data_IF_068830445512
#
_entry.id   IF_068830445512
#
_cell.length_a   1.000
_cell.length_b   1.000
_cell.length_c   1.000
_cell.angle_alpha   90.00
_cell.angle_beta   90.00
_cell.angle_gamma   90.00
#
_symmetry.space_group_name_H-M   'P 1'
#
loop_
_entity.id
_entity.type
_entity.pdbx_description
1 polymer ?
#
# COMPACT_ATOMS: atom_id res chain seq x y z
N UNK A 1 26.94 -23.84 -10.75
CA UNK A 1 27.09 -22.60 -10.03
C UNK A 1 26.96 -21.74 -10.94
N UNK A 2 25.54 -20.73 -11.01
CA UNK A 2 24.71 -20.33 -11.32
C UNK A 2 25.12 -18.80 -11.44
N UNK A 3 24.94 -18.32 -12.69
CA UNK A 3 23.97 -16.62 -13.18
C UNK A 3 24.00 -15.36 -11.59
N UNK A 4 24.67 -15.81 -11.04
CA UNK A 4 24.72 -13.99 -9.89
C UNK A 4 25.74 -13.73 -10.28
N UNK A 5 27.12 -13.94 -10.64
CA UNK A 5 27.98 -13.20 -10.50
C UNK A 5 28.51 -12.07 -11.45
N UNK A 6 28.15 -11.82 -12.56
CA UNK A 6 27.77 -10.43 -13.03
C UNK A 6 27.07 -9.42 -12.88
N UNK A 7 26.38 -9.17 -12.02
CA UNK A 7 25.86 -7.96 -11.68
C UNK A 7 26.81 -6.50 -12.06
N UNK A 8 27.26 -6.22 -13.21
CA UNK A 8 28.37 -5.08 -13.16
C UNK A 8 27.84 -3.95 -12.68
N UNK A 9 28.65 -3.76 -11.96
CA UNK A 9 29.17 -2.29 -11.36
C UNK A 9 28.22 -1.10 -11.43
N UNK A 10 27.15 -1.19 -10.31
CA UNK A 10 26.73 -0.23 -9.87
C UNK A 10 26.67 -0.85 -8.18
N UNK A 11 27.70 -0.05 -7.12
CA UNK A 11 27.98 -0.96 -5.95
C UNK A 11 26.44 -0.67 -5.36
N UNK A 12 25.88 -2.00 -4.78
CA UNK A 12 24.63 -2.35 -3.93
C UNK A 12 24.81 -1.77 -2.62
N UNK A 13 26.49 -1.14 -2.45
CA UNK A 13 26.37 0.10 -1.10
C UNK A 13 25.94 1.27 -1.56
N UNK A 14 25.58 2.23 -2.63
CA UNK A 14 24.80 3.40 -3.18
C UNK A 14 23.37 2.93 -2.72
N UNK A 15 23.07 1.42 -2.79
CA UNK A 15 21.62 1.62 -2.57
C UNK A 15 21.46 0.80 -1.11
N UNK A 16 22.14 0.41 -0.60
CA UNK A 16 21.52 0.07 0.55
C UNK A 16 23.38 -0.18 1.42
N UNK A 17 24.02 1.26 2.25
CA UNK A 17 25.14 1.41 2.59
C UNK A 17 25.19 0.03 3.74
N UNK A 18 24.54 -0.77 4.28
CA UNK A 18 24.67 -1.89 5.45
C UNK A 18 24.91 -2.85 4.80
N UNK A 19 25.11 -3.33 3.50
CA UNK A 19 24.75 -4.58 3.24
C UNK A 19 25.54 -4.78 1.94
N UNK A 20 26.46 -5.56 1.60
CA UNK A 20 27.70 -5.82 0.64
C UNK A 20 26.20 -6.54 -0.79
N UNK A 21 25.46 -7.72 -0.09
CA UNK A 21 24.95 -8.18 -0.79
C UNK A 21 23.45 -7.95 -1.27
N UNK A 22 22.77 -7.81 -2.30
CA UNK A 22 21.66 -7.08 -2.62
C UNK A 22 20.22 -8.50 -2.13
N UNK A 23 20.54 -9.74 -1.98
CA UNK A 23 19.55 -10.55 -0.93
C UNK A 23 20.13 -10.40 0.14
N UNK A 24 20.57 -10.40 0.79
CA UNK A 24 20.91 -9.66 2.08
C UNK A 24 20.07 -8.46 2.74
N UNK A 25 20.53 -7.32 2.01
CA UNK A 25 19.45 -6.43 1.69
C UNK A 25 18.00 -6.74 2.26
N UNK A 26 17.57 -7.45 1.01
CA UNK A 26 15.99 -7.22 0.54
C UNK A 26 15.35 -8.53 1.90
N UNK A 27 16.27 -9.63 2.89
CA UNK A 27 15.97 -10.46 3.56
C UNK A 27 16.14 -9.36 4.76
N UNK A 28 17.06 -8.88 5.17
CA UNK A 28 17.05 -7.61 6.50
C UNK A 28 15.85 -6.89 6.68
N UNK A 29 15.45 -6.01 5.51
CA UNK A 29 14.19 -5.33 4.87
C UNK A 29 13.17 -5.72 5.82
N UNK A 30 12.98 -7.31 5.08
CA UNK A 30 11.72 -7.86 5.32
C UNK A 30 11.90 -8.27 6.64
N UNK A 31 12.80 -8.68 7.60
CA UNK A 31 12.68 -8.81 8.94
C UNK A 31 12.03 -7.14 9.58
N UNK A 32 12.87 -6.58 9.50
CA UNK A 32 12.57 -5.12 10.37
C UNK A 32 10.99 -4.65 10.13
N UNK A 33 10.68 -4.97 8.78
CA UNK A 33 9.09 -4.10 8.19
C UNK A 33 8.35 -5.41 8.85
N UNK A 34 8.35 -6.75 8.86
CA UNK A 34 7.88 -7.57 9.20
C UNK A 34 7.62 -7.80 11.20
N UNK A 35 8.69 -7.32 11.76
CA UNK A 35 7.73 -6.80 13.12
C UNK A 35 7.86 -5.54 13.60
N UNK A 36 8.26 -4.73 12.41
CA UNK A 36 7.15 -3.29 12.34
C UNK A 36 5.63 -3.58 12.17
N UNK A 37 5.29 -4.48 11.26
CA UNK A 37 4.38 -4.55 10.89
C UNK A 37 3.44 -5.51 12.13
N UNK A 38 3.95 -6.44 12.74
CA UNK A 38 3.55 -7.20 14.44
C UNK A 38 3.35 -5.92 14.86
N UNK A 39 4.18 -5.01 15.75
CA UNK A 39 3.96 -3.68 16.01
C UNK A 39 2.94 -2.87 16.04
N UNK A 40 2.65 -2.69 15.48
CA UNK A 40 1.92 -2.18 14.02
C UNK A 40 -0.14 -2.66 13.80
N UNK A 41 0.38 -3.57 13.76
CA UNK A 41 -1.12 -4.90 13.23
C UNK A 41 -1.69 -5.41 15.38
N UNK A 42 -0.01 -5.50 15.76
CA UNK A 42 -0.90 -6.53 17.13
C UNK A 42 -1.75 -5.31 18.04
N UNK A 43 -1.98 -4.23 18.28
CA UNK A 43 -2.58 -3.23 19.52
C UNK A 43 -3.69 -3.06 18.32
N UNK A 44 -3.59 -3.02 16.42
CA UNK A 44 -4.82 -2.77 15.97
C UNK A 44 -6.21 -3.91 16.06
N UNK A 45 -5.19 -5.01 15.95
CA UNK A 45 -5.96 -6.29 16.32
C UNK A 45 -6.82 -6.59 17.60
N UNK A 46 -5.96 -6.70 19.02
CA UNK A 46 -6.24 -6.54 20.12
C UNK A 46 -6.99 -5.66 20.68
N UNK A 47 -7.17 -4.37 20.85
CA UNK A 47 -8.35 -3.50 21.14
C UNK A 47 -9.55 -3.80 21.03
N UNK A 48 -9.94 -3.67 19.31
CA UNK A 48 -11.12 -4.57 18.99
C UNK A 48 -11.16 -5.87 19.89
N UNK A 49 -10.64 -6.17 20.17
CA UNK A 49 -10.64 -7.91 20.38
C UNK A 49 -11.13 -7.92 22.28
N UNK A 50 -10.49 -7.00 22.63
CA UNK A 50 -10.64 -6.31 24.36
C UNK A 50 -11.94 -6.35 24.37
N UNK A 51 -12.32 -4.74 23.75
CA UNK A 51 -13.22 -4.50 23.87
C UNK A 51 -14.84 -5.05 22.96
N UNK A 52 -14.90 -5.83 22.02
CA UNK A 52 -16.11 -5.89 21.76
C UNK A 52 -15.75 -8.07 21.71
N UNK A 53 -15.47 -8.45 22.52
CA UNK A 53 -14.83 -9.98 23.17
C UNK A 53 -14.57 -10.74 22.28
N UNK A 54 -14.35 -10.22 20.88
CA UNK A 54 -14.04 -10.61 19.77
C UNK A 54 -13.21 -11.72 19.54
N UNK A 55 -13.18 -12.89 18.86
CA UNK A 55 -11.79 -13.69 18.36
C UNK A 55 -10.95 -13.27 18.12
N UNK A 56 -9.89 -12.71 18.98
CA UNK A 56 -8.89 -12.63 17.62
C UNK A 56 -8.00 -13.21 16.86
N UNK A 57 -8.00 -12.85 15.75
CA UNK A 57 -7.22 -13.92 14.91
C UNK A 57 -5.75 -13.42 14.89
N UNK A 58 -4.48 -13.86 15.54
CA UNK A 58 -3.66 -13.91 15.53
C UNK A 58 -3.38 -14.44 14.20
N UNK A 59 -3.42 -15.21 12.82
CA UNK A 59 -3.20 -15.45 11.68
C UNK A 59 -3.41 -14.26 11.16
N UNK A 60 -4.41 -13.18 11.35
CA UNK A 60 -4.66 -12.34 10.20
C UNK A 60 -3.49 -11.24 10.62
N UNK A 61 -2.80 -11.02 12.23
CA UNK A 61 -2.11 -10.02 12.08
C UNK A 61 -0.65 -10.28 11.66
N UNK A 62 -0.16 -12.14 11.52
CA UNK A 62 1.25 -12.48 11.27
C UNK A 62 0.66 -12.77 9.47
N UNK A 63 -0.41 -12.42 8.83
CA UNK A 63 -0.45 -12.45 7.63
C UNK A 63 -0.61 -11.09 7.40
N UNK A 64 -1.08 -10.15 8.01
CA UNK A 64 -0.98 -8.91 6.87
C UNK A 64 0.50 -8.18 7.54
N UNK A 65 1.34 -8.51 8.24
CA UNK A 65 2.94 -8.40 8.59
C UNK A 65 3.49 -8.82 7.67
N UNK A 66 3.46 -10.11 7.47
CA UNK A 66 3.87 -10.50 6.25
C UNK A 66 3.57 -10.43 4.78
N UNK A 67 2.41 -9.65 4.45
CA UNK A 67 2.18 -8.52 3.23
C UNK A 67 3.05 -7.27 3.60
N UNK A 68 2.81 -6.71 4.50
CA UNK A 68 3.37 -5.71 4.75
C UNK A 68 5.31 -6.18 4.50
N UNK A 69 5.55 -6.88 5.02
CA UNK A 69 7.65 -7.35 4.77
C UNK A 69 7.44 -8.02 3.51
N UNK A 70 6.88 -8.74 2.96
CA UNK A 70 6.98 -9.13 1.57
C UNK A 70 7.15 -7.76 0.58
N UNK A 71 6.13 -6.87 0.92
CA UNK A 71 5.80 -5.76 0.08
C UNK A 71 7.16 -5.03 -0.27
N UNK A 72 7.80 -5.36 1.04
CA UNK A 72 9.11 -3.83 1.38
C UNK A 72 10.26 -5.03 0.57
N UNK A 73 10.45 -6.51 1.15
CA UNK A 73 11.53 -7.22 0.57
C UNK A 73 11.60 -7.32 -0.93
N UNK A 74 10.23 -7.86 -1.63
CA UNK A 74 10.36 -7.29 -2.78
C UNK A 74 10.69 -6.31 -3.71
N UNK A 75 10.12 -5.00 -3.46
CA UNK A 75 10.57 -3.47 -3.71
C UNK A 75 12.03 -3.25 -3.76
N UNK A 76 12.57 -3.54 -2.39
CA UNK A 76 14.48 -3.71 -2.19
C UNK A 76 14.66 -4.42 -3.58
N UNK A 77 14.56 -6.08 -3.96
CA UNK A 77 15.28 -6.52 -4.41
C UNK A 77 14.68 -6.67 -5.89
N UNK A 78 13.62 -6.06 -6.22
CA UNK A 78 13.12 -5.56 -7.93
C UNK A 78 14.02 -4.51 -8.12
N UNK A 79 14.51 -3.36 -7.13
CA UNK A 79 14.75 -2.13 -7.84
C UNK A 79 16.46 -2.89 -8.33
N UNK A 80 17.18 -3.76 -7.73
CA UNK A 80 18.45 -3.78 -8.03
C UNK A 80 18.24 -4.63 -9.22
N UNK A 81 17.46 -5.58 -9.34
CA UNK A 81 16.94 -6.51 -10.76
C UNK A 81 17.40 -5.65 -11.92
N UNK A 82 16.10 -4.85 -11.78
CA UNK A 82 16.07 -3.53 -12.58
C UNK A 82 17.08 -2.62 -12.89
N UNK A 83 17.85 -2.27 -11.75
CA UNK A 83 19.11 -1.61 -12.50
C UNK A 83 19.99 -2.49 -12.84
N UNK A 84 19.98 -3.89 -12.85
CA UNK A 84 20.93 -4.54 -13.06
C UNK A 84 20.66 -5.06 -14.62
N UNK A 85 19.55 -4.78 -15.09
CA UNK A 85 19.02 -4.67 -16.33
C UNK A 85 19.35 -3.56 -17.43
N UNK A 86 19.64 -2.47 -16.70
CA UNK A 86 19.13 -1.12 -17.31
C UNK A 86 20.33 -0.42 -16.81
N UNK A 87 21.53 0.38 -17.83
CA UNK A 87 22.56 1.16 -17.58
C UNK A 87 22.21 2.03 -17.56
N UNK A 88 21.09 2.65 -17.12
CA UNK A 88 20.55 3.69 -16.93
C UNK A 88 19.70 4.27 -16.06
N UNK A 89 19.98 4.83 -15.19
CA UNK A 89 19.22 5.30 -13.86
C UNK A 89 18.06 6.41 -14.43
N UNK A 90 16.77 5.54 -14.75
CA UNK A 90 15.20 5.94 -14.73
C UNK A 90 14.36 5.79 -13.49
N UNK A 91 14.00 7.64 -13.44
CA UNK A 91 13.09 7.60 -12.78
C UNK A 91 11.84 6.31 -12.37
N UNK A 92 11.47 5.89 -13.39
CA UNK A 92 10.34 4.86 -13.94
C UNK A 92 11.02 3.17 -13.18
N UNK A 93 12.12 3.37 -12.75
CA UNK A 93 12.13 2.14 -12.34
C UNK A 93 11.79 1.97 -10.63
N UNK A 94 11.62 2.87 -10.11
CA UNK A 94 11.10 2.84 -9.11
C UNK A 94 9.59 2.46 -8.91
N UNK A 95 9.32 3.22 -10.18
CA UNK A 95 7.74 2.81 -10.04
C UNK A 95 7.13 1.46 -11.01
N UNK A 96 7.95 0.91 -11.25
CA UNK A 96 7.87 -0.89 -12.18
C UNK A 96 8.30 -1.44 -10.72
N UNK A 97 9.31 -1.00 -10.11
CA UNK A 97 9.48 -2.02 -8.63
C UNK A 97 8.74 -1.81 -7.53
N UNK A 98 7.82 -0.29 -7.32
CA UNK A 98 6.42 -0.58 -6.84
C UNK A 98 5.44 -1.66 -7.27
N UNK A 99 5.41 -1.14 -8.86
CA UNK A 99 4.46 -2.15 -9.43
C UNK A 99 4.52 -3.77 -9.06
N UNK A 100 5.59 -4.40 -9.31
CA UNK A 100 5.84 -5.66 -9.34
C UNK A 100 5.93 -6.06 -7.29
N UNK A 101 6.25 -5.44 -6.57
CA UNK A 101 6.13 -5.52 -5.42
C UNK A 101 5.05 -5.61 -4.74
N UNK A 102 4.11 -4.61 -5.22
CA UNK A 102 2.62 -4.36 -5.20
C UNK A 102 1.74 -5.72 -5.95
N UNK A 103 2.09 -5.99 -6.92
CA UNK A 103 1.60 -7.42 -7.48
C UNK A 103 1.85 -8.73 -6.62
N UNK A 104 3.42 -9.08 -6.19
CA UNK A 104 3.91 -10.28 -5.43
C UNK A 104 2.97 -10.39 -3.99
N UNK A 105 3.06 -8.98 -3.75
CA UNK A 105 2.77 -9.04 -2.24
C UNK A 105 0.96 -9.27 -1.95
N UNK A 106 0.14 -8.82 -2.86
CA UNK A 106 -1.43 -8.42 -2.76
C UNK A 106 -2.07 -9.93 -2.95
N UNK A 107 -0.56 -11.08 -3.60
CA UNK A 107 -1.27 -12.04 -3.26
C UNK A 107 -1.24 -13.11 -1.59
N UNK A 108 -0.91 -12.86 -1.16
CA UNK A 108 -0.70 -13.01 0.12
C UNK A 108 -2.04 -13.07 1.06
N UNK A 109 -2.61 -11.41 0.99
CA UNK A 109 -3.58 -10.95 1.38
C UNK A 109 -4.73 -11.77 1.42
N UNK A 110 -5.68 -11.65 1.78
CA UNK A 110 -7.03 -12.50 1.93
C UNK A 110 -7.89 -12.29 0.88
N UNK A 111 -8.60 -12.33 -0.20
CA UNK A 111 -9.26 -12.23 -1.16
C UNK A 111 -10.13 -11.08 -1.16
N UNK A 112 -10.90 -11.43 0.13
CA UNK A 112 -12.17 -10.33 0.98
C UNK A 112 -11.60 -8.71 1.31
N UNK A 113 -10.11 -8.81 1.30
CA UNK A 113 -9.83 -7.59 1.88
C UNK A 113 -8.78 -6.82 0.56
N UNK A 114 -8.09 -7.54 -0.26
CA UNK A 114 -7.46 -7.17 -1.39
C UNK A 114 -8.05 -6.35 -2.21
N UNK A 115 -9.45 -6.21 -2.55
CA UNK A 115 -10.35 -4.73 -3.07
C UNK A 115 -10.32 -3.73 -2.78
N UNK A 116 -10.73 -3.86 -1.13
CA UNK A 116 -10.78 -2.84 -0.31
C UNK A 116 -9.65 -1.68 0.01
N UNK A 117 -8.02 -2.78 -0.14
CA UNK A 117 -7.14 -2.11 0.00
C UNK A 117 -6.48 -1.75 -0.65
N UNK A 118 -6.30 -2.30 -2.05
CA UNK A 118 -6.66 -1.58 -3.71
C UNK A 118 -7.02 -0.66 -3.63
N UNK A 119 -7.99 -0.15 -3.72
CA UNK A 119 -8.84 0.78 -4.02
C UNK A 119 -7.86 2.06 -2.32
N UNK A 120 -7.93 1.84 -1.71
CA UNK A 120 -7.33 2.89 -0.58
C UNK A 120 -5.86 2.92 -1.07
N UNK A 121 -5.37 2.16 -1.17
CA UNK A 121 -4.03 2.18 -2.00
C UNK A 121 -3.89 3.35 -3.13
N UNK A 122 -4.32 2.86 -4.09
CA UNK A 122 -4.97 3.37 -5.49
C UNK A 122 -4.87 5.15 -4.91
N UNK A 123 -6.03 5.52 -4.72
CA UNK A 123 -6.64 7.06 -3.74
C UNK A 123 -5.09 7.42 -3.44
N UNK A 124 -4.67 7.01 -2.36
CA UNK A 124 -3.13 7.56 -2.04
C UNK A 124 -2.16 7.47 -2.93
N UNK A 125 -2.19 6.39 -3.44
CA UNK A 125 -1.00 6.72 -4.63
C UNK A 125 -1.62 8.04 -5.65
N UNK A 126 -2.90 8.45 -6.22
CA UNK A 126 -2.95 9.00 -7.15
C UNK A 126 -2.78 10.46 -6.17
N UNK A 127 -2.84 10.63 -4.82
CA UNK A 127 -2.80 11.82 -4.16
C UNK A 127 -1.30 12.36 -4.11
N UNK A 128 -0.26 11.54 -4.00
CA UNK A 128 0.92 11.30 -4.09
C UNK A 128 1.66 12.02 -5.18
N UNK A 129 1.24 11.04 -6.61
CA UNK A 129 1.15 12.15 -8.06
C UNK A 129 0.75 12.72 -8.30
N UNK A 130 -0.71 13.54 -7.73
CA UNK A 130 -0.57 15.07 -7.49
C UNK A 130 0.34 15.64 -7.56
N UNK A 131 0.24 15.92 -5.67
CA UNK A 131 1.57 16.33 -5.34
C UNK A 131 2.96 16.39 -5.62
N UNK A 132 3.22 14.96 -6.32
CA UNK A 132 4.85 15.24 -6.96
C UNK A 132 4.61 16.03 -8.60
N UNK A 133 3.41 15.97 -9.43
CA UNK A 133 3.33 16.36 -10.51
C UNK A 133 3.03 18.40 -10.32
N UNK A 134 2.51 18.20 -9.03
CA UNK A 134 2.45 19.95 -9.22
C UNK A 134 3.77 20.47 -8.77
N UNK A 135 4.81 19.74 -7.60
CA UNK A 135 6.29 20.34 -7.35
C UNK A 135 6.82 19.89 -8.86
N UNK A 136 6.49 19.54 -10.09
CA UNK A 136 7.53 19.71 -10.86
C UNK A 136 6.69 20.90 -11.74
N UNK A 137 5.62 21.53 -12.03
CA UNK A 137 4.92 22.40 -12.30
C UNK A 137 4.11 21.32 -13.43
N UNK A 138 3.65 20.58 -13.35
CA UNK A 138 2.66 19.69 -14.21
C UNK A 138 1.33 19.91 -13.64
N UNK A 139 0.96 20.30 -12.45
CA UNK A 139 -0.31 20.33 -12.12
C UNK A 139 -0.08 21.34 -10.87
N UNK A 140 -1.88 22.15 -10.98
CA UNK A 140 -2.16 23.52 -9.92
C UNK A 140 -2.43 22.80 -8.59
N UNK A 141 -1.80 23.60 -7.79
CA UNK A 141 -2.20 23.47 -6.14
C UNK A 141 -3.24 24.10 -6.19
N UNK A 142 -3.93 23.65 -5.53
CA UNK A 142 -5.65 24.03 -5.91
C UNK A 142 -5.43 24.60 -4.00
N UNK A 143 -5.94 25.46 -3.41
CA UNK A 143 -5.72 25.67 -1.86
C UNK A 143 -7.38 25.35 -1.63
N UNK A 144 -6.91 24.30 -0.36
CA UNK A 144 -8.65 23.88 0.11
C UNK A 144 -8.78 22.69 -1.07
N UNK A 145 -8.01 21.47 -1.86
CA UNK A 145 -8.79 21.14 -2.94
C UNK A 145 -9.58 20.06 -2.59
N UNK A 146 -8.45 19.76 -1.33
CA UNK A 146 -9.46 18.20 -0.28
C UNK A 146 -10.96 18.47 -0.22
N UNK A 147 -11.42 19.29 0.28
CA UNK A 147 -12.88 19.64 0.60
C UNK A 147 -13.74 19.45 -0.74
N UNK A 148 -13.07 20.43 -2.10
CA UNK A 148 -13.65 19.79 -2.86
C UNK A 148 -13.94 18.52 -3.58
N UNK A 149 -13.19 17.84 -3.55
CA UNK A 149 -13.12 16.34 -3.74
C UNK A 149 -13.54 15.56 -2.72
N UNK A 150 -13.59 15.91 -1.65
CA UNK A 150 -15.10 15.33 -0.44
C UNK A 150 -16.40 16.12 -0.64
N UNK A 151 -16.45 17.33 -1.59
CA UNK A 151 -17.95 17.28 -1.36
C UNK A 151 -18.62 16.64 -3.05
N UNK A 152 -17.51 16.24 -3.97
CA UNK A 152 -18.37 15.34 -4.70
C UNK A 152 -18.42 14.28 -4.72
N UNK A 153 -17.06 13.23 -3.93
CA UNK A 153 -17.38 12.39 -3.34
C UNK A 153 -18.49 12.17 -2.10
N UNK A 154 -19.02 12.75 -1.45
CA UNK A 154 -19.88 13.31 -0.75
C UNK A 154 -21.56 12.94 -1.42
N UNK A 155 -21.49 14.12 -2.34
CA UNK A 155 -22.65 14.43 -3.70
C UNK A 155 -23.10 13.07 -3.77
N UNK A 156 -21.81 12.26 -4.96
CA UNK A 156 -22.03 11.23 -5.55
C UNK A 156 -22.83 10.03 -5.04
N UNK A 157 -22.12 10.32 -3.22
CA UNK A 157 -22.87 9.01 -2.52
C UNK A 157 -24.22 8.87 -2.33
N UNK A 158 -24.64 10.30 -1.35
CA UNK A 158 -26.07 10.60 -1.63
C UNK A 158 -26.84 10.50 -2.46
N UNK A 159 -26.57 11.00 -3.90
CA UNK A 159 -27.49 11.07 -5.30
C UNK A 159 -27.72 9.36 -5.64
N UNK A 160 -26.63 8.52 -4.95
CA UNK A 160 -26.58 6.97 -5.30
C UNK A 160 -27.59 6.51 -4.41
N UNK A 161 -27.62 6.83 -3.19
CA UNK A 161 -28.28 6.21 -1.49
C UNK A 161 -29.62 7.02 -2.13
N UNK A 162 -30.25 8.15 -2.98
CA UNK A 162 -31.18 8.59 -3.21
C UNK A 162 -32.14 7.59 -4.37
N UNK A 163 -31.40 7.39 -5.36
CA UNK A 163 -31.76 7.07 -6.31
C UNK A 163 -31.97 5.31 -6.81
N UNK A 164 -30.89 5.11 -5.79
CA UNK A 164 -30.45 3.25 -6.07
C UNK A 164 -29.68 2.79 -4.64
N UNK A 165 -30.33 2.96 -3.37
CA UNK A 165 -29.68 2.13 -2.29
C UNK A 165 -29.13 0.80 -2.26
N UNK A 166 -30.22 -0.07 -2.91
CA UNK A 166 -29.65 -1.39 -3.15
C UNK A 166 -28.59 -1.63 -4.32
N UNK A 167 -27.63 -0.67 -4.64
CA UNK A 167 -26.52 -0.76 -5.65
C UNK A 167 -25.27 -0.61 -4.47
N UNK A 168 -25.60 0.09 -3.12
CA UNK A 168 -25.09 0.39 -1.87
C UNK A 168 -24.05 -0.70 -1.63
N UNK A 169 -23.34 -0.77 -0.84
CA UNK A 169 -22.55 -2.24 0.05
C UNK A 169 -23.15 -2.23 1.41
N UNK A 170 -24.01 -2.88 1.67
CA UNK A 170 -24.45 -2.90 2.80
C UNK A 170 -24.20 -2.11 4.28
N UNK A 171 -22.89 -2.55 4.18
CA UNK A 171 -22.72 -1.84 5.62
C UNK A 171 -22.67 -0.06 5.56
N UNK A 172 -22.56 0.42 4.31
CA UNK A 172 -22.16 1.74 4.04
C UNK A 172 -24.07 2.43 4.07
N UNK A 173 -25.02 1.51 3.27
CA UNK A 173 -26.36 1.99 3.77
C UNK A 173 -26.70 1.98 4.97
N UNK A 174 -26.50 0.76 6.04
CA UNK A 174 -26.88 0.81 7.55
C UNK A 174 -26.81 2.11 7.85
N UNK A 175 -24.94 2.65 7.74
CA UNK A 175 -24.57 3.78 8.23
C UNK A 175 -25.32 4.93 7.77
N UNK A 176 -25.60 4.79 6.61
CA UNK A 176 -26.19 6.22 6.19
C UNK A 176 -27.40 6.15 6.96
N UNK A 177 -28.30 5.19 6.42
CA UNK A 177 -29.42 5.31 6.84
C UNK A 177 -29.51 5.55 8.60
N UNK A 178 -28.45 5.02 9.25
CA UNK A 178 -28.57 5.46 10.93
C UNK A 178 -28.53 7.24 11.06
N UNK A 179 -27.47 7.72 10.21
CA UNK A 179 -27.13 9.41 10.16
C UNK A 179 -28.03 10.13 9.76
N UNK A 180 -29.11 9.54 8.95
CA UNK A 180 -30.07 10.19 7.68
C UNK A 180 -31.79 10.10 8.79
N UNK A 181 -31.84 8.77 9.37
CA UNK A 181 -32.62 8.51 9.75
C UNK A 181 -32.88 8.89 11.17
N UNK A 182 -31.96 9.69 11.80
CA UNK A 182 -31.60 9.66 13.29
C UNK A 182 -31.43 11.48 13.21
N UNK A 183 -31.80 12.48 12.15
CA UNK A 183 -32.27 13.44 11.84
C UNK A 183 -33.95 13.59 11.88
#
# INVERSE_FOLDING_TARGET
MTAASKINNISCQQIHPWSTSCTQSAGSIWIKVFIAGLKLYGPLFLVPTLLFKRKGTLPEIIRSSTFLGTYAGVFSGSICLFRSLTTKDYKSIAALSGFFAGLFSILIERKNRRSELSLYCFNQTMEIMWKMAANRGFAFYIKHGEVLVFMIASSILFYFYQQEPESLRSNMNGLLKFFINSA
#
